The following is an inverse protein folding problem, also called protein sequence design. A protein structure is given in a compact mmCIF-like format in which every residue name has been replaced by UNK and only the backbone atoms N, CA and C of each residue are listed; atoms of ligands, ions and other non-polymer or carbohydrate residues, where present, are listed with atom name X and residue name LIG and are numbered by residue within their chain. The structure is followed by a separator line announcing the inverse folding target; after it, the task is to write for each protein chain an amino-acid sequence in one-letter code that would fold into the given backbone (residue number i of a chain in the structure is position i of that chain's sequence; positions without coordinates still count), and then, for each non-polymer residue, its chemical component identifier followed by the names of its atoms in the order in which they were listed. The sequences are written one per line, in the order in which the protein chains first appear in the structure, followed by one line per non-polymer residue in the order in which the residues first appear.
data_IF_363037500603
#
_entry.id   IF_363037500603
#
_cell.length_a   1.000
_cell.length_b   1.000
_cell.length_c   1.000
_cell.angle_alpha   90.00
_cell.angle_beta   90.00
_cell.angle_gamma   90.00
#
_symmetry.space_group_name_H-M   'P 1'
#
loop_
_entity.id
_entity.type
_entity.pdbx_description
1 polymer ?
#
# COMPACT_ATOMS: atom_id res chain seq x y z
N UNK A 1 -56.65 -45.89 -10.35
CA UNK A 1 -56.22 -44.48 -8.73
C UNK A 1 -55.65 -43.49 -9.52
N UNK A 2 -56.20 -41.98 -10.23
CA UNK A 2 -57.04 -41.35 -9.44
C UNK A 2 -57.10 -40.76 -7.90
N UNK A 3 -55.81 -39.75 -8.11
CA UNK A 3 -56.33 -38.39 -7.04
C UNK A 3 -55.74 -37.20 -7.50
N UNK A 4 -55.95 -36.09 -8.29
CA UNK A 4 -57.26 -35.38 -8.16
C UNK A 4 -56.70 -34.19 -6.69
N UNK A 5 -55.98 -32.96 -7.69
CA UNK A 5 -56.73 -31.57 -7.30
C UNK A 5 -56.67 -31.44 -5.73
N UNK A 6 -55.75 -30.00 -5.60
CA UNK A 6 -56.78 -28.92 -4.71
C UNK A 6 -56.06 -27.55 -3.85
N UNK A 7 -55.82 -26.32 -4.55
CA UNK A 7 -55.90 -25.36 -3.88
C UNK A 7 -54.72 -24.41 -3.16
N UNK A 8 -54.08 -23.78 -3.11
CA UNK A 8 -54.34 -22.43 -3.01
C UNK A 8 -54.60 -22.04 -1.24
N UNK A 9 -53.25 -20.72 -1.20
CA UNK A 9 -53.50 -20.37 0.40
C UNK A 9 -53.14 -19.25 0.57
N UNK A 10 -53.59 -17.99 -0.03
CA UNK A 10 -53.34 -16.65 0.25
C UNK A 10 -53.88 -15.74 1.74
N UNK A 11 -52.76 -15.49 2.20
CA UNK A 11 -53.42 -14.38 3.40
C UNK A 11 -52.23 -13.23 3.66
N UNK A 12 -52.63 -12.29 3.62
CA UNK A 12 -51.39 -10.96 3.68
C UNK A 12 -52.64 -10.72 5.28
N UNK A 13 -51.80 -9.90 6.22
CA UNK A 13 -52.31 -8.77 7.08
C UNK A 13 -52.35 -7.50 6.65
N UNK A 14 -53.44 -6.98 6.82
CA UNK A 14 -53.67 -5.50 7.47
C UNK A 14 -53.04 -4.80 7.95
N UNK A 15 -53.04 -3.43 8.22
CA UNK A 15 -53.39 -2.24 8.64
C UNK A 15 -52.76 -1.53 10.37
N UNK A 16 -52.02 -0.49 10.15
CA UNK A 16 -53.16 0.51 10.58
C UNK A 16 -51.72 0.73 12.07
N UNK A 17 -51.15 1.65 12.26
CA UNK A 17 -50.96 2.68 13.62
C UNK A 17 -50.98 3.63 12.86
N UNK A 18 -51.92 4.66 12.70
CA UNK A 18 -51.71 6.32 12.90
C UNK A 18 -50.93 6.88 13.69
N UNK A 19 -50.48 7.57 13.97
CA UNK A 19 -48.91 8.35 15.45
C UNK A 19 -49.31 10.04 14.50
N UNK A 20 -49.80 10.86 15.53
CA UNK A 20 -50.51 12.24 15.45
C UNK A 20 -48.90 12.91 15.17
N UNK A 21 -48.98 14.14 14.37
CA UNK A 21 -48.50 15.38 14.35
C UNK A 21 -48.22 15.97 15.23
N UNK A 22 -46.74 16.38 15.57
CA UNK A 22 -46.40 17.75 16.59
C UNK A 22 -46.17 18.76 15.46
N UNK A 23 -46.52 20.00 15.36
CA UNK A 23 -45.73 20.75 14.70
C UNK A 23 -44.78 21.43 15.76
N UNK A 24 -43.44 21.89 14.53
CA UNK A 24 -42.11 22.22 15.37
C UNK A 24 -42.50 23.82 15.28
N UNK A 25 -41.79 24.41 16.50
CA UNK A 25 -42.08 25.71 17.34
C UNK A 25 -41.43 26.63 16.26
N UNK A 26 -42.50 27.39 15.97
CA UNK A 26 -41.54 28.79 14.64
C UNK A 26 -40.60 29.94 15.57
N UNK A 27 -39.90 29.51 15.46
CA UNK A 27 -38.62 30.13 16.21
C UNK A 27 -37.47 30.20 16.06
N UNK A 28 -36.66 29.39 14.91
CA UNK A 28 -35.15 30.03 14.50
C UNK A 28 -34.48 30.13 13.10
N UNK A 29 -35.02 31.00 12.25
CA UNK A 29 -34.38 31.10 11.03
C UNK A 29 -33.04 32.09 11.40
N UNK A 30 -32.12 31.95 10.89
CA UNK A 30 -31.03 32.81 10.74
C UNK A 30 -30.95 33.52 9.37
N UNK A 31 -30.98 35.02 9.26
CA UNK A 31 -31.32 36.16 8.81
C UNK A 31 -29.87 35.82 7.34
N UNK A 32 -30.99 35.93 6.26
CA UNK A 32 -30.09 35.78 4.82
C UNK A 32 -29.62 36.88 5.03
N UNK A 33 -28.52 37.84 4.81
CA UNK A 33 -28.38 39.07 4.16
C UNK A 33 -27.68 39.20 2.75
N UNK A 34 -28.75 39.56 1.81
CA UNK A 34 -28.39 40.24 0.78
C UNK A 34 -28.21 41.43 0.73
N UNK A 35 -27.56 41.83 -0.47
CA UNK A 35 -27.65 43.34 -1.14
C UNK A 35 -25.95 43.48 -0.53
N UNK A 36 -25.48 44.22 -2.17
CA UNK A 36 -25.41 44.62 -3.47
C UNK A 36 -24.48 44.68 -4.44
N UNK A 37 -25.16 45.17 -6.14
CA UNK A 37 -24.63 45.34 -6.91
C UNK A 37 -23.25 45.70 -7.05
N UNK A 38 -22.17 46.36 -7.79
CA UNK A 38 -21.76 46.61 -8.64
C UNK A 38 -21.82 46.41 -9.89
N UNK A 39 -22.27 46.44 -11.25
CA UNK A 39 -21.77 46.38 -12.52
C UNK A 39 -21.27 47.81 -13.13
N UNK A 40 -20.08 48.00 -13.92
CA UNK A 40 -20.18 48.51 -15.00
C UNK A 40 -18.81 49.19 -16.04
N UNK A 41 -18.52 48.34 -16.84
CA UNK A 41 -17.75 49.21 -18.18
C UNK A 41 -16.72 49.14 -17.84
N UNK A 42 -15.76 48.63 -18.99
CA UNK A 42 -15.01 49.17 -20.09
C UNK A 42 -15.18 48.17 -21.82
N UNK A 43 -15.88 48.87 -22.47
CA UNK A 43 -15.95 47.98 -23.72
C UNK A 43 -14.87 48.51 -24.95
N UNK A 44 -14.25 47.47 -25.50
CA UNK A 44 -13.38 47.82 -26.62
C UNK A 44 -12.48 46.37 -27.42
N UNK A 45 -13.74 46.04 -28.10
CA UNK A 45 -13.73 46.12 -30.02
C UNK A 45 -12.79 46.48 -30.45
N UNK A 46 -11.70 45.52 -31.07
CA UNK A 46 -12.54 44.89 -32.36
C UNK A 46 -10.85 43.78 -32.60
N UNK A 47 -10.91 42.86 -33.78
CA UNK A 47 -10.04 41.61 -34.00
C UNK A 47 -8.94 41.78 -35.03
N UNK A 48 -7.33 40.62 -34.96
CA UNK A 48 -6.76 40.28 -35.90
C UNK A 48 -6.80 39.00 -35.99
N UNK A 49 -6.91 38.82 -37.79
CA UNK A 49 -7.44 38.12 -38.41
C UNK A 49 -6.19 37.43 -39.01
N UNK A 50 -5.99 35.48 -39.49
CA UNK A 50 -4.76 35.25 -40.33
C UNK A 50 -3.62 35.61 -39.86
N UNK A 51 -2.10 34.15 -40.26
CA UNK A 51 -2.36 32.95 -41.17
C UNK A 51 -1.28 32.29 -40.65
N UNK A 52 -0.74 31.51 -40.99
CA UNK A 52 -0.02 30.76 -40.89
C UNK A 52 1.62 30.30 -41.73
N UNK A 53 2.74 30.46 -41.35
CA UNK A 53 4.15 30.47 -42.10
C UNK A 53 4.88 28.97 -41.92
N UNK A 54 4.84 28.09 -42.71
CA UNK A 54 5.50 27.26 -42.79
C UNK A 54 7.07 27.33 -43.22
N UNK A 55 8.06 26.65 -42.79
CA UNK A 55 9.13 25.70 -43.21
C UNK A 55 10.39 26.53 -43.57
N UNK A 56 11.72 26.43 -43.17
CA UNK A 56 13.22 26.06 -43.75
C UNK A 56 14.16 25.98 -42.77
N UNK A 57 14.47 24.89 -43.53
CA UNK A 57 16.02 23.98 -42.84
C UNK A 57 17.18 25.27 -42.84
N UNK A 58 17.87 24.24 -41.39
CA UNK A 58 19.55 24.68 -41.39
C UNK A 58 20.27 23.76 -41.04
N UNK A 59 21.29 23.08 -42.02
CA UNK A 59 22.14 22.10 -41.60
C UNK A 59 23.29 22.48 -40.48
N UNK A 60 23.98 21.56 -40.16
CA UNK A 60 25.49 21.00 -39.60
C UNK A 60 26.27 21.38 -39.32
N UNK A 61 26.38 20.91 -38.21
CA UNK A 61 27.92 21.00 -37.53
C UNK A 61 28.53 19.43 -37.45
N UNK A 62 29.29 18.63 -37.44
CA UNK A 62 29.81 17.47 -36.88
C UNK A 62 31.16 17.86 -36.32
N UNK A 63 31.18 17.39 -34.71
CA UNK A 63 32.94 17.44 -34.31
C UNK A 63 32.86 16.09 -34.25
N UNK A 64 34.82 15.88 -34.32
CA UNK A 64 35.19 14.82 -34.61
C UNK A 64 35.96 13.56 -33.54
N UNK A 65 36.77 12.71 -33.41
CA UNK A 65 36.90 11.69 -32.84
C UNK A 65 38.43 12.58 -31.56
N UNK A 66 38.38 12.13 -30.88
CA UNK A 66 39.82 11.69 -30.64
C UNK A 66 39.91 10.57 -29.14
N UNK A 67 40.96 9.69 -29.69
CA UNK A 67 40.88 8.37 -28.52
C UNK A 67 42.25 9.27 -27.68
N UNK A 68 42.08 8.83 -26.45
CA UNK A 68 43.40 8.94 -25.89
C UNK A 68 44.09 7.58 -25.22
N UNK A 69 44.99 7.77 -26.09
CA UNK A 69 46.55 5.49 -25.71
C UNK A 69 46.70 6.23 -24.14
N UNK A 70 46.79 4.90 -23.50
CA UNK A 70 47.94 5.17 -22.35
C UNK A 70 48.10 3.61 -22.03
N UNK A 71 49.34 2.83 -22.02
CA UNK A 71 49.58 2.19 -22.07
C UNK A 71 50.51 1.55 -20.83
N UNK A 72 50.29 0.55 -20.17
CA UNK A 72 51.71 -0.27 -19.21
C UNK A 72 52.00 0.34 -17.86
N UNK A 73 52.03 -0.14 -16.86
CA UNK A 73 52.73 -1.22 -16.57
C UNK A 73 52.37 -1.56 -15.29
N UNK A 74 52.42 -2.80 -14.31
CA UNK A 74 53.56 -3.03 -13.58
C UNK A 74 54.35 -4.25 -13.51
N UNK A 75 55.49 -4.76 -13.33
CA UNK A 75 56.45 -5.69 -12.85
C UNK A 75 57.00 -5.30 -11.49
N UNK A 76 58.01 -6.17 -11.08
CA UNK A 76 57.29 -7.66 -10.75
C UNK A 76 58.03 -7.74 -8.94
N UNK A 77 57.36 -9.05 -8.82
CA UNK A 77 57.91 -9.47 -7.50
C UNK A 77 59.16 -9.73 -6.84
N UNK A 78 59.56 -9.48 -6.13
CA UNK A 78 61.29 -10.12 -5.55
C UNK A 78 60.51 -10.52 -3.70
N UNK A 79 61.37 -11.83 -3.77
CA UNK A 79 61.18 -12.80 -3.02
C UNK A 79 62.36 -12.64 -1.97
N UNK A 80 62.23 -13.31 -0.28
CA UNK A 80 63.36 -13.41 0.43
C UNK A 80 64.24 -12.60 1.56
N UNK A 81 64.23 -12.61 2.58
CA UNK A 81 65.35 -13.06 3.19
C UNK A 81 65.09 -12.88 4.56
N UNK A 82 64.87 -14.23 5.06
CA UNK A 82 64.87 -14.53 7.15
C UNK A 82 66.32 -13.76 7.41
N UNK A 83 66.41 -13.44 8.61
CA UNK A 83 67.48 -13.37 9.82
C UNK A 83 66.89 -13.96 10.98
N UNK A 84 67.75 -14.41 11.82
CA UNK A 84 67.57 -15.12 12.78
C UNK A 84 67.59 -14.91 13.93
N UNK A 85 66.61 -15.53 14.78
CA UNK A 85 66.79 -15.82 16.53
C UNK A 85 67.75 -15.38 17.59
N UNK A 86 67.69 -14.52 17.87
CA UNK A 86 68.68 -14.31 19.12
C UNK A 86 67.64 -13.56 20.49
N UNK A 87 68.00 -14.69 21.25
CA UNK A 87 67.47 -14.25 22.67
C UNK A 87 68.30 -13.87 23.82
N UNK A 88 67.77 -12.52 24.32
CA UNK A 88 68.66 -11.94 25.38
C UNK A 88 67.74 -11.93 26.62
N UNK A 89 67.51 -12.56 27.47
CA UNK A 89 66.96 -12.57 28.95
C UNK A 89 67.31 -11.11 29.95
N UNK A 90 66.40 -9.97 29.77
CA UNK A 90 66.36 -9.38 31.22
C UNK A 90 65.05 -8.54 31.64
N UNK A 91 64.91 -9.09 32.93
CA UNK A 91 64.17 -7.97 34.21
C UNK A 91 62.92 -7.54 34.20
N UNK A 92 62.25 -8.56 35.21
CA UNK A 92 60.58 -7.89 35.28
C UNK A 92 60.62 -6.32 36.01
N UNK A 93 59.95 -5.81 35.99
CA UNK A 93 58.89 -4.60 36.47
C UNK A 93 58.54 -4.78 37.09
N UNK A 94 57.62 -4.18 38.53
CA UNK A 94 56.27 -4.82 38.49
C UNK A 94 55.41 -4.04 38.19
N UNK A 95 54.12 -4.68 38.02
CA UNK A 95 52.83 -4.01 37.27
C UNK A 95 51.61 -3.43 38.08
N UNK A 96 52.17 -2.32 37.79
CA UNK A 96 50.85 -0.83 37.73
C UNK A 96 49.45 -1.62 38.21
N UNK A 97 48.88 -1.50 39.08
CA UNK A 97 47.73 -1.96 39.58
C UNK A 97 46.25 -2.06 38.14
N UNK A 98 46.09 -2.85 37.48
CA UNK A 98 44.94 -2.95 36.88
C UNK A 98 43.44 -1.84 36.86
N UNK A 99 43.60 -0.88 36.66
CA UNK A 99 41.98 0.29 37.30
C UNK A 99 41.04 -1.21 35.60
N UNK A 100 40.30 -1.85 36.50
CA UNK A 100 39.38 -2.43 35.14
C UNK A 100 38.25 -1.27 35.46
N UNK A 101 38.56 -0.68 34.17
CA UNK A 101 37.46 0.00 33.38
C UNK A 101 35.89 -1.39 33.19
N UNK A 102 34.91 -0.74 33.61
CA UNK A 102 33.23 -1.77 33.00
C UNK A 102 33.11 -1.51 31.45
N UNK A 103 33.75 -3.06 30.79
CA UNK A 103 33.11 -2.62 29.36
C UNK A 103 31.60 -2.79 29.65
N UNK A 104 31.12 -1.41 28.97
CA UNK A 104 29.84 -1.29 28.22
C UNK A 104 29.15 -2.71 27.42
N UNK A 105 28.11 -3.35 28.11
CA UNK A 105 27.85 -4.61 27.53
C UNK A 105 26.61 -4.06 26.76
N UNK A 106 26.84 -3.87 25.54
CA UNK A 106 25.56 -3.57 24.37
C UNK A 106 24.85 -4.85 24.80
N UNK A 107 23.34 -4.22 25.53
CA UNK A 107 22.28 -5.03 25.19
C UNK A 107 21.89 -5.13 23.75
N UNK A 108 21.85 -6.57 23.12
CA UNK A 108 20.60 -6.35 22.15
C UNK A 108 19.61 -5.46 22.13
N UNK A 109 19.49 -4.59 21.07
CA UNK A 109 18.44 -4.10 20.55
C UNK A 109 17.24 -5.01 19.97
N UNK A 110 16.45 -5.39 20.44
CA UNK A 110 15.23 -6.26 19.79
C UNK A 110 15.43 -5.54 18.69
N UNK A 111 15.20 -5.72 17.29
CA UNK A 111 14.72 -5.49 16.16
C UNK A 111 13.61 -6.22 16.10
N UNK A 112 11.93 -5.66 15.69
CA UNK A 112 10.55 -6.09 15.78
C UNK A 112 11.10 -6.99 14.74
N UNK A 113 10.03 -8.19 15.33
CA UNK A 113 10.26 -9.22 14.07
C UNK A 113 8.77 -9.41 12.89
N UNK A 114 8.66 -8.59 12.07
CA UNK A 114 8.21 -8.32 11.27
C UNK A 114 7.10 -9.62 10.69
N UNK A 115 5.65 -9.51 11.07
CA UNK A 115 4.95 -10.59 10.78
C UNK A 115 4.76 -10.77 9.01
N UNK A 116 4.16 -12.20 9.46
CA UNK A 116 4.16 -12.73 7.65
C UNK A 116 2.92 -12.20 7.06
N UNK A 117 2.92 -11.58 6.14
CA UNK A 117 1.50 -11.21 5.38
C UNK A 117 0.23 -11.82 5.69
N UNK A 118 -0.68 -11.03 5.68
CA UNK A 118 -2.35 -11.22 5.19
C UNK A 118 -2.56 -12.46 3.78
N UNK A 119 -1.78 -11.54 3.28
CA UNK A 119 -1.75 -11.86 1.76
C UNK A 119 -0.68 -11.76 1.07
N UNK A 120 -0.41 -13.76 1.26
CA UNK A 120 1.02 -14.00 0.57
C UNK A 120 1.35 -14.25 -0.65
N UNK A 121 1.71 -13.54 -1.95
CA UNK A 121 1.97 -13.98 -3.28
C UNK A 121 2.85 -14.76 -3.52
N UNK A 122 3.06 -16.29 -3.77
CA UNK A 122 3.88 -17.14 -4.16
C UNK A 122 4.33 -17.07 -5.89
N UNK A 123 5.52 -17.33 -5.82
CA UNK A 123 6.51 -17.50 -7.67
C UNK A 123 6.28 -15.86 -8.30
N UNK A 124 5.55 -15.35 -7.90
CA UNK A 124 5.70 -14.11 -8.62
C UNK A 124 6.35 -12.30 -7.87
N UNK A 125 7.53 -12.73 -7.67
CA UNK A 125 8.16 -11.76 -6.98
C UNK A 125 7.96 -10.00 -7.83
N UNK A 126 8.52 -9.08 -7.48
CA UNK A 126 8.70 -7.87 -7.85
C UNK A 126 9.50 -8.18 -9.36
N UNK A 127 9.24 -7.28 -9.83
CA UNK A 127 9.93 -7.30 -11.63
C UNK A 127 9.87 -8.78 -12.35
N UNK A 128 9.01 -9.99 -11.64
CA UNK A 128 9.07 -10.99 -12.83
C UNK A 128 8.08 -10.58 -13.54
N UNK A 129 9.32 -11.29 -15.19
CA UNK A 129 8.54 -11.36 -16.31
C UNK A 129 7.79 -12.33 -16.66
N UNK A 130 6.03 -11.89 -17.32
CA UNK A 130 5.24 -12.88 -17.22
C UNK A 130 4.48 -12.67 -18.62
N UNK A 131 4.16 -13.76 -19.20
CA UNK A 131 2.92 -14.11 -20.63
C UNK A 131 2.05 -14.83 -20.22
N UNK A 132 0.82 -14.60 -20.96
CA UNK A 132 -0.52 -14.42 -20.56
C UNK A 132 -0.96 -16.30 -20.87
N UNK A 133 -1.37 -17.21 -20.15
CA UNK A 133 -1.96 -16.57 -18.99
C UNK A 133 -0.95 -17.14 -17.51
N UNK A 134 -1.49 -15.83 -16.71
CA UNK A 134 -0.22 -15.61 -15.27
C UNK A 134 -0.82 -16.51 -14.26
N UNK A 135 0.14 -17.56 -14.15
CA UNK A 135 -0.86 -18.00 -12.85
C UNK A 135 -0.69 -17.33 -11.22
N UNK A 136 -1.26 -17.01 -10.99
CA UNK A 136 -1.19 -16.58 -9.69
C UNK A 136 -1.72 -17.16 -8.22
N UNK A 137 -0.88 -17.67 -7.32
CA UNK A 137 -0.93 -18.49 -6.00
C UNK A 137 -0.69 -17.41 -5.22
N UNK A 138 -1.57 -17.16 -4.40
CA UNK A 138 -1.68 -16.50 -3.14
C UNK A 138 -2.21 -17.42 -1.94
N UNK A 139 -1.60 -17.08 -0.56
CA UNK A 139 -2.08 -17.66 0.60
C UNK A 139 -2.73 -16.29 1.41
N UNK A 140 -3.93 -16.87 1.78
CA UNK A 140 -4.61 -15.94 2.80
C UNK A 140 -4.83 -16.15 4.23
N UNK A 141 -4.67 -15.18 5.23
CA UNK A 141 -5.12 -15.09 6.35
C UNK A 141 -5.88 -14.12 7.02
N UNK A 142 -6.81 -13.69 6.10
CA UNK A 142 -7.72 -12.69 6.44
C UNK A 142 -8.76 -13.55 7.12
N UNK A 143 -9.31 -13.35 8.68
CA UNK A 143 -10.24 -13.91 8.88
C UNK A 143 -11.61 -13.66 8.81
N UNK A 144 -11.65 -12.86 8.48
CA UNK A 144 -13.32 -11.96 8.12
C UNK A 144 -13.65 -11.29 6.51
N UNK A 145 -12.81 -11.56 6.11
CA UNK A 145 -13.10 -11.74 4.68
C UNK A 145 -13.83 -12.29 3.79
N UNK A 146 -14.62 -11.86 2.99
CA UNK A 146 -15.83 -12.18 1.97
C UNK A 146 -15.68 -12.10 0.76
N UNK A 147 -14.96 -11.12 0.12
CA UNK A 147 -14.55 -11.09 -1.57
C UNK A 147 -13.29 -10.78 -1.47
N UNK A 148 -12.78 -11.73 -2.48
CA UNK A 148 -11.54 -11.89 -2.81
C UNK A 148 -11.27 -10.90 -4.31
N UNK A 149 -10.49 -10.30 -4.41
CA UNK A 149 -10.47 -9.37 -5.70
C UNK A 149 -9.12 -9.37 -6.30
N UNK A 150 -8.74 -10.14 -7.48
CA UNK A 150 -7.72 -9.98 -8.10
C UNK A 150 -7.50 -9.37 -9.44
N UNK A 151 -6.51 -8.45 -9.38
CA UNK A 151 -6.53 -7.44 -11.00
C UNK A 151 -4.99 -7.54 -11.12
N UNK A 152 -5.14 -7.39 -12.63
CA UNK A 152 -3.83 -7.05 -13.33
C UNK A 152 -3.71 -5.66 -13.89
N UNK A 153 -2.90 -4.87 -13.83
CA UNK A 153 -3.08 -3.60 -13.91
C UNK A 153 -2.03 -3.33 -15.01
N UNK A 154 -2.09 -2.56 -16.22
CA UNK A 154 -1.24 -2.27 -17.17
C UNK A 154 -0.25 -0.97 -16.73
N UNK A 155 0.55 -0.18 -17.21
CA UNK A 155 1.50 0.95 -17.02
C UNK A 155 0.94 2.22 -16.67
N UNK A 156 -0.28 2.14 -17.26
CA UNK A 156 -1.32 3.22 -17.63
C UNK A 156 -2.10 2.80 -16.32
N UNK A 157 -2.23 2.02 -15.79
CA UNK A 157 -3.33 2.01 -14.92
C UNK A 157 -4.70 1.50 -15.18
N UNK A 158 -4.52 0.91 -16.83
CA UNK A 158 -5.72 0.67 -17.27
C UNK A 158 -5.73 -1.22 -16.68
N UNK A 159 -7.43 -1.40 -16.04
CA UNK A 159 -6.76 -2.67 -16.05
C UNK A 159 -7.32 -3.98 -17.14
N UNK A 160 -6.28 -5.09 -17.19
CA UNK A 160 -5.72 -6.01 -18.04
C UNK A 160 -7.01 -7.08 -17.62
N UNK A 161 -6.96 -7.45 -16.41
CA UNK A 161 -7.38 -8.80 -16.25
C UNK A 161 -8.10 -8.36 -14.81
N UNK A 162 -9.43 -9.17 -14.37
CA UNK A 162 -10.19 -9.23 -13.18
C UNK A 162 -10.24 -10.32 -12.84
N UNK A 163 -10.62 -11.15 -11.38
CA UNK A 163 -10.98 -12.46 -10.82
C UNK A 163 -11.46 -11.75 -9.46
N UNK A 164 -13.03 -12.55 -9.67
CA UNK A 164 -13.60 -12.26 -8.15
C UNK A 164 -13.91 -13.92 -7.97
N UNK A 165 -13.59 -13.71 -6.18
CA UNK A 165 -13.86 -15.28 -5.74
C UNK A 165 -14.77 -14.96 -4.47
N UNK A 166 -15.19 -15.29 -3.79
CA UNK A 166 -15.89 -15.57 -2.82
C UNK A 166 -15.51 -15.92 -1.88
N UNK A 167 -14.98 -15.82 -0.89
CA UNK A 167 -14.52 -16.30 0.31
C UNK A 167 -15.54 -17.38 0.76
N UNK A 168 -15.56 -18.50 0.89
CA UNK A 168 -16.20 -19.27 2.17
C UNK A 168 -16.05 -18.89 3.34
N UNK A 169 -16.78 -18.81 4.01
CA UNK A 169 -16.68 -18.99 5.56
C UNK A 169 -16.14 -20.18 6.00
N UNK A 170 -14.78 -20.13 5.72
CA UNK A 170 -13.98 -21.15 6.05
C UNK A 170 -13.03 -20.86 7.62
N UNK A 171 -13.91 -21.98 8.50
CA UNK A 171 -13.43 -22.10 9.98
C UNK A 171 -12.03 -21.85 10.43
N UNK A 172 -11.27 -22.34 9.42
CA UNK A 172 -9.46 -22.81 9.56
C UNK A 172 -8.80 -21.09 8.59
N UNK A 173 -8.29 -21.02 9.38
CA UNK A 173 -7.63 -19.35 9.26
C UNK A 173 -6.90 -19.27 8.16
N UNK A 174 -6.89 -20.39 6.81
CA UNK A 174 -5.66 -19.86 5.76
C UNK A 174 -6.32 -20.58 5.11
N UNK A 175 -6.43 -19.57 3.84
CA UNK A 175 -7.20 -20.33 2.52
C UNK A 175 -5.87 -20.07 1.10
N UNK A 176 -5.61 -21.07 0.68
CA UNK A 176 -4.74 -21.23 -0.70
C UNK A 176 -5.31 -21.00 -2.03
N UNK A 177 -5.10 -20.08 -2.60
CA UNK A 177 -6.01 -19.65 -3.98
C UNK A 177 -4.91 -19.56 -5.08
N UNK A 178 -5.31 -20.56 -5.83
CA UNK A 178 -4.43 -20.68 -7.05
C UNK A 178 -5.24 -20.34 -8.36
N UNK A 179 -5.40 -19.40 -9.55
CA UNK A 179 -6.23 -19.02 -10.25
C UNK A 179 -5.14 -18.67 -11.70
N UNK A 180 -5.83 -18.51 -13.06
CA UNK A 180 -5.13 -18.08 -13.75
C UNK A 180 -5.50 -16.72 -14.29
N UNK A 181 -5.17 -15.64 -14.83
CA UNK A 181 -5.21 -14.36 -15.28
C UNK A 181 -5.25 -13.81 -16.94
N UNK A 182 -6.14 -14.34 -17.97
CA UNK A 182 -5.45 -13.83 -18.95
C UNK A 182 -5.44 -12.17 -19.46
N UNK A 183 -4.46 -12.17 -20.41
CA UNK A 183 -3.92 -10.28 -20.42
C UNK A 183 -3.67 -10.14 -22.19
N UNK A 184 -3.91 -9.28 -22.16
CA UNK A 184 -3.14 -8.61 -23.68
C UNK A 184 -2.73 -7.63 -24.04
N UNK A 185 -1.51 -7.09 -24.19
CA UNK A 185 -0.63 -5.78 -24.24
C UNK A 185 -0.74 -5.65 -25.55
N UNK A 186 -0.39 -4.35 -25.98
CA UNK A 186 -0.47 -3.24 -27.07
C UNK A 186 0.68 -3.36 -27.31
N UNK A 187 2.00 -3.34 -26.60
CA UNK A 187 3.19 -3.20 -26.64
C UNK A 187 3.90 -4.85 -26.92
N UNK A 188 4.99 -4.76 -26.78
CA UNK A 188 5.92 -6.39 -26.92
C UNK A 188 5.83 -6.33 -25.66
N UNK A 189 6.14 -5.43 -24.34
CA UNK A 189 6.79 -5.77 -22.91
C UNK A 189 6.20 -4.41 -22.01
N UNK A 190 5.27 -4.22 -21.60
CA UNK A 190 4.12 -3.27 -20.18
C UNK A 190 4.90 -3.30 -18.87
N UNK A 191 4.84 -2.12 -18.41
CA UNK A 191 5.15 -2.36 -16.63
C UNK A 191 3.81 -2.85 -16.40
N UNK A 192 3.56 -3.47 -15.50
CA UNK A 192 2.58 -4.01 -14.85
C UNK A 192 1.96 -4.02 -13.34
N UNK A 193 0.87 -4.23 -12.79
CA UNK A 193 0.98 -4.65 -11.04
C UNK A 193 -0.57 -5.42 -11.13
N UNK A 194 0.34 -6.82 -10.44
CA UNK A 194 -0.62 -7.68 -9.68
C UNK A 194 -1.11 -6.79 -8.28
N UNK A 195 -2.64 -6.81 -8.30
CA UNK A 195 -3.25 -6.50 -6.91
C UNK A 195 -3.61 -7.68 -6.39
N UNK A 196 -3.81 -7.85 -5.19
CA UNK A 196 -5.00 -8.92 -4.28
C UNK A 196 -5.24 -8.28 -3.51
N UNK A 197 -6.29 -7.97 -3.43
CA UNK A 197 -7.10 -7.15 -2.35
C UNK A 197 -8.42 -8.36 -1.62
N UNK A 198 -8.94 -8.14 -0.42
CA UNK A 198 -9.92 -8.90 0.49
C UNK A 198 -10.87 -7.60 1.23
N UNK A 199 -12.32 -8.05 0.84
CA UNK A 199 -13.42 -7.01 1.21
C UNK A 199 -13.82 -8.30 2.18
N UNK A 200 -14.21 -7.48 3.91
CA UNK A 200 -14.98 -7.57 4.60
C UNK A 200 -16.28 -7.86 4.40
N UNK A 201 -17.15 -8.60 4.91
CA UNK A 201 -18.76 -8.56 5.11
C UNK A 201 -19.88 -6.91 4.66
N UNK A 202 -19.08 -6.01 4.97
CA UNK A 202 -19.13 -5.07 5.00
C UNK A 202 -19.16 -4.28 3.24
N UNK A 203 -18.41 -4.85 2.90
CA UNK A 203 -17.41 -3.99 1.41
C UNK A 203 -16.54 -3.00 1.55
N UNK A 204 -15.66 -3.31 3.13
CA UNK A 204 -14.72 -2.33 3.15
C UNK A 204 -13.52 -3.11 3.08
N UNK A 205 -12.60 -2.53 2.30
CA UNK A 205 -11.10 -3.02 2.10
C UNK A 205 -10.07 -3.44 3.27
N UNK A 206 -10.08 -5.00 3.63
CA UNK A 206 -9.35 -4.73 5.14
C UNK A 206 -8.05 -5.32 4.64
N UNK A 207 -7.26 -5.92 3.68
CA UNK A 207 -5.82 -6.33 3.26
C UNK A 207 -5.92 -6.16 1.80
N UNK A 208 -5.01 -5.14 1.67
CA UNK A 208 -4.09 -5.40 0.19
C UNK A 208 -3.05 -5.62 0.23
N UNK A 209 -2.12 -6.47 -0.63
CA UNK A 209 -0.76 -6.81 -1.34
C UNK A 209 -0.41 -6.83 -2.71
N UNK A 210 0.16 -6.69 -2.52
CA UNK A 210 0.70 -6.47 -4.95
C UNK A 210 2.17 -6.46 -4.95
N UNK A 211 2.43 -6.81 -6.34
CA UNK A 211 3.71 -7.27 -6.63
C UNK A 211 3.77 -6.30 -8.05
N UNK A 212 4.39 -5.62 -8.58
CA UNK A 212 4.88 -5.14 -9.98
C UNK A 212 6.11 -6.48 -10.93
N UNK A 213 5.21 -6.43 -12.48
CA UNK A 213 5.48 -7.07 -12.70
C UNK A 213 5.94 -6.46 -14.25
N UNK A 214 6.66 -6.95 -15.03
CA UNK A 214 6.88 -6.84 -16.50
C UNK A 214 6.15 -7.45 -17.52
N UNK A 215 4.79 -7.64 -17.87
CA UNK A 215 4.12 -8.22 -18.96
C UNK A 215 4.88 -8.46 -20.25
N UNK A 216 4.56 -9.47 -20.81
CA UNK A 216 5.37 -9.68 -22.27
C UNK A 216 3.79 -10.69 -22.79
N UNK A 217 4.16 -9.93 -23.93
CA UNK A 217 3.38 -10.27 -25.22
C UNK A 217 3.58 -11.58 -25.87
N UNK A 218 4.75 -11.86 -25.65
CA UNK A 218 5.36 -13.08 -26.32
C UNK A 218 6.51 -13.46 -25.69
N UNK A 219 6.60 -14.72 -25.41
CA UNK A 219 7.67 -15.20 -24.91
C UNK A 219 7.47 -16.24 -23.40
N UNK A 220 8.63 -17.01 -23.11
CA UNK A 220 8.51 -17.65 -22.19
C UNK A 220 8.54 -16.68 -20.62
N UNK A 221 7.94 -17.00 -19.30
CA UNK A 221 7.40 -16.31 -18.02
C UNK A 221 9.11 -16.88 -17.23
N UNK A 222 9.67 -15.67 -16.85
CA UNK A 222 10.84 -15.54 -15.94
C UNK A 222 10.34 -14.81 -14.50
N UNK A 223 10.46 -16.04 -13.52
CA UNK A 223 9.65 -15.76 -12.38
C UNK A 223 10.75 -15.36 -11.60
N UNK A 224 10.97 -14.14 -10.67
CA UNK A 224 11.33 -13.97 -9.84
C UNK A 224 10.95 -14.25 -8.42
N UNK A 225 12.12 -14.98 -7.17
CA UNK A 225 11.30 -15.67 -5.75
C UNK A 225 10.47 -14.67 -5.20
N UNK A 226 9.39 -15.28 -4.08
CA UNK A 226 8.31 -14.44 -3.61
C UNK A 226 8.65 -13.42 -2.83
N UNK A 227 8.73 -12.17 -3.41
CA UNK A 227 8.74 -10.55 -2.66
C UNK A 227 7.90 -10.26 -1.13
N UNK A 228 7.02 -10.66 -1.56
CA UNK A 228 5.58 -10.23 -1.32
C UNK A 228 5.05 -11.75 0.15
N UNK A 229 5.73 -11.72 0.85
CA UNK A 229 5.98 -12.57 2.01
C UNK A 229 5.65 -12.11 3.32
N UNK A 230 5.90 -11.13 3.35
CA UNK A 230 5.82 -10.14 4.72
C UNK A 230 4.80 -9.00 5.20
N UNK A 231 4.56 -9.10 6.00
CA UNK A 231 3.75 -7.16 5.82
C UNK A 231 4.62 -6.00 5.68
N UNK A 232 3.68 -5.35 4.69
CA UNK A 232 4.91 -4.37 4.46
C UNK A 232 4.32 -2.75 5.03
N UNK A 233 3.53 -3.12 5.54
CA UNK A 233 2.67 -2.27 6.55
C UNK A 233 1.93 -2.52 7.89
N UNK A 234 2.94 -2.91 8.92
CA UNK A 234 2.82 -3.65 10.19
C UNK A 234 1.74 -2.35 11.30
N UNK A 235 0.58 -2.34 11.93
CA UNK A 235 -0.33 -1.50 12.68
C UNK A 235 0.38 -2.45 14.53
N UNK A 236 1.25 -1.56 15.20
CA UNK A 236 1.48 -2.13 16.32
C UNK A 236 0.37 -1.55 17.50
N UNK A 237 0.00 0.01 17.13
CA UNK A 237 -1.13 0.73 18.03
C UNK A 237 -1.93 1.23 16.87
N UNK A 238 -2.93 1.31 16.96
CA UNK A 238 -4.34 0.16 18.06
C UNK A 238 -4.30 -1.34 18.16
N UNK A 239 -4.10 -2.05 19.27
CA UNK A 239 -4.56 -3.20 19.46
C UNK A 239 -6.01 -3.71 18.67
N UNK A 240 -6.20 -4.47 17.93
CA UNK A 240 -7.68 -5.29 17.65
C UNK A 240 -8.91 -5.07 18.31
N UNK A 241 -9.94 -4.66 18.40
CA UNK A 241 -11.34 -4.59 19.36
C UNK A 241 -10.99 -3.43 20.55
N UNK A 242 -9.99 -2.63 20.32
CA UNK A 242 -9.57 -1.32 21.44
C UNK A 242 -10.92 -0.62 21.02
N UNK A 243 -11.56 -0.18 22.13
CA UNK A 243 -12.45 1.25 22.46
C UNK A 243 -11.37 2.35 22.63
N UNK A 244 -11.93 3.35 21.82
CA UNK A 244 -11.14 4.74 21.76
C UNK A 244 -12.03 5.74 22.18
N UNK A 245 -11.36 6.42 22.65
CA UNK A 245 -12.28 7.39 23.38
C UNK A 245 -11.53 8.96 23.39
N UNK A 246 -12.45 10.32 23.11
CA UNK A 246 -11.55 11.55 23.28
C UNK A 246 -11.73 12.35 21.94
N UNK A 247 -11.62 11.83 20.92
CA UNK A 247 -11.62 12.37 19.28
C UNK A 247 -10.62 12.40 18.35
N UNK A 248 -10.04 11.33 19.22
CA UNK A 248 -8.49 10.98 18.42
C UNK A 248 -8.37 9.81 18.63
N UNK A 249 -7.46 9.04 17.49
CA UNK A 249 -7.32 7.55 17.85
C UNK A 249 -5.58 7.90 17.48
N UNK A 250 -4.71 7.02 18.09
CA UNK A 250 -3.29 7.72 17.94
C UNK A 250 -2.80 5.73 17.06
N UNK A 251 -1.99 6.21 16.03
CA UNK A 251 -1.93 4.94 15.59
C UNK A 251 -0.77 5.11 15.03
N UNK A 252 0.34 3.54 15.43
CA UNK A 252 1.97 3.75 14.88
C UNK A 252 2.02 2.33 14.65
N UNK A 253 3.49 1.92 13.86
CA UNK A 253 3.73 1.00 13.59
C UNK A 253 5.10 0.98 12.46
N UNK A 254 5.38 0.23 11.81
CA UNK A 254 6.52 -0.31 11.11
C UNK A 254 5.56 -0.66 9.74
N UNK A 255 6.56 0.55 8.65
CA UNK A 255 6.60 0.29 6.77
C UNK A 255 7.78 0.45 6.53
N UNK A 256 7.51 -0.65 5.24
CA UNK A 256 8.75 -0.64 3.98
C UNK A 256 8.29 -0.10 2.36
N UNK A 257 7.61 0.93 2.49
CA UNK A 257 6.83 1.41 1.27
C UNK A 257 7.62 1.17 -0.01
N UNK A 258 6.89 1.00 -1.08
CA UNK A 258 8.07 1.36 -2.13
C UNK A 258 7.97 2.52 -2.61
N UNK A 259 7.47 3.56 -2.09
CA UNK A 259 7.64 4.98 -2.68
C UNK A 259 8.15 6.04 -1.40
N UNK A 260 8.43 6.96 -1.79
CA UNK A 260 8.52 8.23 -0.54
C UNK A 260 8.00 8.94 0.11
N UNK A 261 6.51 8.36 -0.92
CA UNK A 261 4.94 9.07 0.05
C UNK A 261 4.51 8.56 1.45
N UNK A 262 4.00 9.81 1.48
CA UNK A 262 3.30 9.43 2.86
C UNK A 262 2.14 8.13 2.58
N UNK A 263 2.26 7.62 3.62
CA UNK A 263 0.79 6.37 4.06
C UNK A 263 -0.22 7.26 4.39
N UNK A 264 -1.12 6.73 4.24
CA UNK A 264 -2.45 7.08 4.39
C UNK A 264 -3.44 6.49 5.44
N UNK A 265 -4.13 7.26 6.58
CA UNK A 265 -4.51 6.24 7.50
C UNK A 265 -5.90 6.78 7.25
N UNK A 266 -7.12 6.18 7.59
CA UNK A 266 -8.13 6.46 7.85
C UNK A 266 -9.24 5.86 8.36
N UNK A 267 -10.43 6.27 9.00
CA UNK A 267 -11.03 4.94 9.77
C UNK A 267 -12.07 5.51 9.39
N UNK A 268 -12.88 3.97 8.78
CA UNK A 268 -13.97 3.79 8.13
C UNK A 268 -15.08 3.36 8.99
N UNK A 269 -16.32 3.40 8.99
CA UNK A 269 -17.49 3.05 9.27
C UNK A 269 -17.69 1.56 8.65
N UNK A 270 -18.93 1.09 9.61
CA UNK A 270 -19.22 0.22 8.37
C UNK A 270 -20.16 0.57 7.79
N UNK A 271 -20.89 1.13 7.36
CA UNK A 271 -21.21 2.05 6.22
C UNK A 271 -20.72 2.41 5.21
N UNK A 272 -18.98 2.22 5.62
CA UNK A 272 -18.51 2.73 3.97
C UNK A 272 -17.90 3.93 4.60
N UNK A 273 -18.58 5.13 5.46
CA UNK A 273 -17.97 6.50 5.35
C UNK A 273 -16.58 6.21 6.23
N UNK A 274 -16.29 7.47 5.67
CA UNK A 274 -14.62 8.17 6.27
C UNK A 274 -14.97 8.63 7.51
N UNK A 275 -14.92 8.12 8.93
CA UNK A 275 -15.29 8.96 10.10
C UNK A 275 -13.56 9.60 10.29
N UNK A 276 -12.77 10.10 9.69
CA UNK A 276 -11.38 10.49 9.89
C UNK A 276 -10.63 9.99 9.12
N UNK A 277 -9.16 10.83 8.77
CA UNK A 277 -8.14 10.38 8.01
C UNK A 277 -7.25 11.19 8.24
N UNK A 278 -6.01 10.88 7.82
CA UNK A 278 -4.32 11.38 8.80
C UNK A 278 -2.98 11.03 7.48
N UNK A 279 -2.96 11.79 6.98
CA UNK A 279 -1.17 11.30 6.48
C UNK A 279 -0.24 11.01 7.27
N UNK A 280 0.49 9.83 7.67
CA UNK A 280 1.97 9.65 8.06
C UNK A 280 3.31 9.70 7.33
N UNK A 281 4.38 10.16 8.13
CA UNK A 281 5.31 10.16 7.32
C UNK A 281 6.26 8.90 7.61
N UNK A 282 6.82 8.26 7.18
CA UNK A 282 7.63 7.11 7.83
C UNK A 282 9.23 7.19 7.67
N UNK A 283 9.35 7.20 9.03
CA UNK A 283 11.25 7.70 9.72
C UNK A 283 12.03 6.57 8.98
N UNK A 284 12.11 6.31 7.88
CA UNK A 284 13.64 5.03 7.29
C UNK A 284 15.22 5.35 7.82
N UNK A 285 15.40 4.25 8.97
CA UNK A 285 16.94 5.25 9.70
C UNK A 285 17.49 4.13 8.95
N UNK A 286 17.34 3.12 8.40
CA UNK A 286 18.56 2.39 6.97
C UNK A 286 17.55 1.93 5.75
N UNK A 287 18.69 2.48 4.80
CA UNK A 287 17.93 2.34 3.31
C UNK A 287 18.06 0.61 3.41
N UNK A 288 16.36 0.85 2.95
CA UNK A 288 15.53 -0.38 2.20
C UNK A 288 15.22 -1.21 3.69
N UNK A 289 15.28 -0.83 4.68
CA UNK A 289 14.87 -1.12 5.85
C UNK A 289 13.08 -0.84 5.88
N UNK A 290 12.75 -0.91 7.30
CA UNK A 290 11.33 -0.34 7.92
C UNK A 290 11.87 0.40 8.53
N UNK A 291 11.01 1.43 8.17
CA UNK A 291 10.92 2.79 9.03
C UNK A 291 9.40 3.04 9.88
N UNK A 292 9.76 3.93 10.82
CA UNK A 292 8.67 4.19 11.81
C UNK A 292 7.48 5.02 11.44
N UNK A 293 5.94 5.22 11.87
CA UNK A 293 5.52 5.89 11.69
C UNK A 293 4.58 5.95 12.66
N UNK A 294 3.63 7.00 12.74
CA UNK A 294 3.04 7.25 14.02
C UNK A 294 2.01 9.16 13.98
N UNK A 295 0.83 8.75 13.71
CA UNK A 295 0.09 10.09 13.77
C UNK A 295 -1.38 9.91 14.54
N UNK A 296 -1.88 11.43 14.95
CA UNK A 296 -2.72 11.07 15.77
C UNK A 296 -4.32 11.04 14.80
N UNK A 297 -5.08 10.67 14.57
CA UNK A 297 -6.45 10.81 13.70
C UNK A 297 -7.84 11.10 14.08
N UNK A 298 -8.12 12.57 13.90
CA UNK A 298 -9.51 12.80 14.33
C UNK A 298 -10.26 12.23 14.22
N UNK A 299 -11.77 11.92 15.16
CA UNK A 299 -12.22 11.38 14.29
C UNK A 299 -13.85 12.30 15.21
N UNK A 300 -15.12 12.05 14.99
CA UNK A 300 -16.45 12.49 15.19
C UNK A 300 -17.55 11.58 15.17
N UNK A 301 -18.13 10.82 16.54
CA UNK A 301 -19.16 10.47 16.61
C UNK A 301 -19.87 10.58 17.69
N UNK A 302 -21.40 10.18 17.57
CA UNK A 302 -22.42 10.48 18.59
C UNK A 302 -22.78 9.44 19.77
N UNK A 303 -22.53 7.92 19.28
CA UNK A 303 -22.35 6.98 19.65
C UNK A 303 -21.37 5.89 19.44
N UNK A 304 -21.93 4.69 20.36
CA UNK A 304 -20.40 3.64 20.26
C UNK A 304 -20.34 3.27 18.49
N UNK A 305 -19.69 3.04 18.07
CA UNK A 305 -19.44 3.48 16.41
C UNK A 305 -18.54 2.23 16.34
N UNK A 306 -18.44 0.72 15.60
CA UNK A 306 -17.68 -0.11 15.38
C UNK A 306 -16.71 0.56 13.69
N UNK A 307 -15.41 0.51 13.94
CA UNK A 307 -14.66 0.89 12.59
C UNK A 307 -13.67 0.21 12.64
N UNK A 308 -13.28 0.51 11.12
CA UNK A 308 -12.08 -0.38 10.85
C UNK A 308 -10.87 1.38 10.55
N UNK A 309 -9.81 1.20 11.11
CA UNK A 309 -8.79 1.46 10.94
C UNK A 309 -7.86 0.53 9.69
N UNK A 310 -7.77 1.83 8.87
CA UNK A 310 -6.67 1.58 7.35
C UNK A 310 -5.34 2.35 6.96
N UNK A 311 -4.79 1.63 7.40
CA UNK A 311 -3.57 2.21 6.61
C UNK A 311 -3.00 1.50 5.03
N UNK A 312 -2.55 2.73 4.41
CA UNK A 312 -2.36 2.20 3.17
C UNK A 312 -1.29 3.21 2.31
N UNK A 313 -0.62 2.68 1.30
CA UNK A 313 0.45 2.99 0.34
C UNK A 313 -0.39 3.41 -0.97
N UNK A 314 -0.38 4.12 -1.05
CA UNK A 314 -1.01 4.94 -2.53
C UNK A 314 -0.09 3.91 -3.58
N UNK A 315 -0.71 3.13 -4.51
CA UNK A 315 -0.24 2.41 -5.99
C UNK A 315 0.43 3.58 -7.10
N UNK A 316 0.22 4.74 -7.08
CA UNK A 316 0.28 5.84 -8.17
C UNK A 316 -0.43 5.56 -9.30
N UNK A 317 0.60 5.81 -10.66
CA UNK A 317 -0.32 5.26 -11.66
C UNK A 317 -1.32 3.99 -12.17
N UNK A 318 -0.33 3.04 -11.39
CA UNK A 318 -0.58 1.68 -11.82
C UNK A 318 -1.99 0.92 -10.88
N UNK A 319 -2.19 1.40 -10.07
CA UNK A 319 -3.52 1.22 -8.96
C UNK A 319 -3.34 2.36 -7.49
N UNK A 320 -4.94 2.38 -7.01
CA UNK A 320 -5.09 3.29 -6.42
C UNK A 320 -4.45 2.98 -5.19
N UNK A 321 -4.45 1.53 -4.65
CA UNK A 321 -3.61 0.89 -3.36
C UNK A 321 -2.71 -0.10 -3.59
N UNK A 322 -1.41 0.25 -3.60
CA UNK A 322 -0.49 -1.10 -3.23
C UNK A 322 -0.64 -1.78 -2.38
N UNK A 323 -0.81 -1.43 -1.13
CA UNK A 323 -0.60 -1.89 0.18
C UNK A 323 -1.13 -1.48 0.99
N UNK A 324 -2.40 -2.40 2.07
CA UNK A 324 -3.06 -1.71 3.18
C UNK A 324 -3.05 -3.17 4.21
N UNK A 325 -3.12 -2.12 4.88
CA UNK A 325 -3.41 -2.93 6.24
C UNK A 325 -4.34 -2.25 7.48
N UNK A 326 -5.22 -3.10 7.82
CA UNK A 326 -5.92 -2.79 8.58
C UNK A 326 -6.69 -3.38 10.16
N UNK A 327 -7.20 -2.37 11.45
CA UNK A 327 -7.59 -3.29 12.60
C UNK A 327 -8.94 -2.71 12.83
N UNK A 328 -9.35 -3.59 13.56
CA UNK A 328 -10.88 -3.40 13.93
C UNK A 328 -10.91 -2.53 14.94
N UNK A 329 -11.52 -1.19 15.41
CA UNK A 329 -11.79 -0.24 16.46
C UNK A 329 -13.38 -0.29 17.05
N UNK A 330 -13.31 0.22 18.01
CA UNK A 330 -14.54 0.94 18.68
C UNK A 330 -14.23 2.15 19.12
N UNK A 331 -15.11 3.12 18.64
CA UNK A 331 -15.17 4.39 18.63
C UNK A 331 -16.00 5.18 20.05
N UNK A 332 -16.04 5.48 20.59
CA UNK A 332 -16.91 6.61 21.04
C UNK A 332 -16.88 7.49 21.27
N UNK A 333 -17.69 9.07 21.63
CA UNK A 333 -17.76 10.13 21.45
C UNK A 333 -16.80 10.37 22.78
#
# INVERSE_FOLDING_TARGET
MLVACLLAGCTSPSARKEGLVTPLPTGFMPTVVALTLQAGNLVGTLPVKNTPLAASPGNGSAIPLTPLESAVEPGPSASAQQPAVTLTATLQPSMPAVITTPTASLTPTFLPEIPSAYIQIFQLGELSRVSSPIKVTARLFSKVGKVLRLELHGEDGRLLGRELSNLPAIPWSTALVSTEIDFEISLAAEYGRLVISVEDTYGRLIDVNSVNLILLQFGDSELNPATALWQVIQIDEPRPQTLIQGGSVFVSGLAHPNTDNPLFIELVGQDGQNLGHRLAAVDIRIPGGYGAFAADVPYLVTEVTPALLVVYESGGTLSEIAHLASVELLLSP
#
